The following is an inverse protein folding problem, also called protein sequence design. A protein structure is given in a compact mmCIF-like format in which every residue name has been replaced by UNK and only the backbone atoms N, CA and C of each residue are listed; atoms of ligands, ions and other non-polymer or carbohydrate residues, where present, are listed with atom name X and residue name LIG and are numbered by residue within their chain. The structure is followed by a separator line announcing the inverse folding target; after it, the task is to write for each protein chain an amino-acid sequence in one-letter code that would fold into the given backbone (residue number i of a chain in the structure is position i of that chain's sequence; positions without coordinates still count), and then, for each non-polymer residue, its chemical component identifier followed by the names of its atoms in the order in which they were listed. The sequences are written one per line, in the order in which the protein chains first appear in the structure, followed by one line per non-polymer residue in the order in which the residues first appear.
data_IF_569420472261
#
_entry.id   IF_569420472261
#
_cell.length_a   1.000
_cell.length_b   1.000
_cell.length_c   1.000
_cell.angle_alpha   90.00
_cell.angle_beta   90.00
_cell.angle_gamma   90.00
#
_symmetry.space_group_name_H-M   'P 1'
#
loop_
_entity.id
_entity.type
_entity.pdbx_description
1 polymer ?
#
# COMPACT_ATOMS: atom_id res chain seq x y z
N UNK A 1 -14.54 24.26 63.31
CA UNK A 1 -13.60 23.82 62.54
C UNK A 1 -14.44 22.84 61.21
N UNK A 2 -14.74 23.16 59.88
CA UNK A 2 -15.39 22.03 59.10
C UNK A 2 -14.36 21.11 58.25
N UNK A 3 -14.12 19.90 58.73
CA UNK A 3 -13.35 18.90 58.04
C UNK A 3 -13.80 18.60 56.22
N UNK A 4 -13.36 18.57 55.51
CA UNK A 4 -13.22 19.10 54.12
C UNK A 4 -14.06 17.61 53.90
N UNK A 5 -15.14 16.69 53.28
CA UNK A 5 -15.52 15.47 52.81
C UNK A 5 -14.34 15.17 52.68
N UNK A 6 -13.05 15.30 51.39
CA UNK A 6 -12.12 14.82 50.61
C UNK A 6 -11.46 14.20 51.70
N UNK A 7 -11.39 13.97 53.09
CA UNK A 7 -10.48 13.21 53.82
C UNK A 7 -11.07 12.18 54.16
N UNK A 8 -12.20 11.85 53.92
CA UNK A 8 -13.02 10.16 53.90
C UNK A 8 -12.72 9.43 53.15
N UNK A 9 -12.07 9.79 52.17
CA UNK A 9 -12.23 8.89 50.78
C UNK A 9 -10.66 8.56 49.98
N UNK A 10 -10.15 7.58 50.17
CA UNK A 10 -9.36 6.91 49.40
C UNK A 10 -8.86 7.03 47.74
N UNK A 11 -7.96 7.96 47.39
CA UNK A 11 -8.33 8.05 45.79
C UNK A 11 -7.57 6.95 45.22
N UNK A 12 -8.65 6.63 44.28
CA UNK A 12 -8.13 5.34 43.64
C UNK A 12 -7.25 5.82 42.09
N UNK A 13 -6.84 6.94 42.56
CA UNK A 13 -5.31 7.27 40.84
C UNK A 13 -4.37 7.71 41.82
N UNK A 14 -3.18 6.99 41.57
CA UNK A 14 -1.95 7.28 41.89
C UNK A 14 -1.26 7.78 40.69
N UNK A 15 -0.28 8.88 41.31
CA UNK A 15 0.31 10.10 40.57
C UNK A 15 1.81 8.86 40.24
N UNK A 16 1.98 8.39 39.27
CA UNK A 16 3.15 7.21 39.49
C UNK A 16 4.61 8.35 39.11
N UNK A 17 4.40 9.30 39.15
CA UNK A 17 5.81 10.30 38.80
C UNK A 17 5.72 10.27 36.97
N UNK A 18 7.21 10.78 36.66
CA UNK A 18 7.38 10.96 35.28
C UNK A 18 7.78 9.79 35.19
N UNK A 19 7.06 9.00 33.62
CA UNK A 19 7.58 8.19 33.35
C UNK A 19 8.67 7.74 32.29
N UNK A 20 9.78 6.61 33.01
CA UNK A 20 11.03 6.36 32.65
C UNK A 20 10.91 5.41 31.40
N UNK A 21 11.84 5.36 30.33
CA UNK A 21 11.03 4.77 29.19
C UNK A 21 12.36 3.96 28.95
N UNK A 22 12.29 2.64 28.88
CA UNK A 22 13.82 1.69 28.83
C UNK A 22 14.44 2.15 27.41
N UNK A 23 15.34 2.73 27.70
CA UNK A 23 16.42 3.03 26.87
C UNK A 23 16.90 1.74 25.76
N UNK A 24 16.84 0.22 26.29
CA UNK A 24 16.75 -0.44 25.43
C UNK A 24 15.72 -1.78 25.71
N UNK A 25 14.89 -1.91 24.40
CA UNK A 25 13.86 -3.05 24.65
C UNK A 25 14.35 -3.83 23.53
N UNK A 26 13.98 -5.04 23.53
CA UNK A 26 14.33 -6.45 23.01
C UNK A 26 13.17 -6.40 21.69
N UNK A 27 13.97 -6.19 20.70
CA UNK A 27 13.00 -6.13 19.34
C UNK A 27 13.48 -7.74 18.90
N UNK A 28 13.60 -8.65 19.55
CA UNK A 28 13.82 -9.92 18.68
C UNK A 28 12.53 -10.37 18.47
N UNK A 29 12.12 -10.40 16.96
CA UNK A 29 10.89 -11.42 16.70
C UNK A 29 10.86 -12.16 17.37
N UNK A 30 9.80 -12.77 17.45
CA UNK A 30 8.89 -13.74 18.57
C UNK A 30 7.81 -14.23 17.76
N UNK A 31 7.81 -15.42 17.65
CA UNK A 31 6.32 -16.34 17.22
C UNK A 31 5.42 -15.97 18.58
N UNK A 32 4.27 -15.95 17.56
CA UNK A 32 2.83 -15.70 18.09
C UNK A 32 2.58 -16.68 19.02
N UNK A 33 2.19 -16.61 19.99
CA UNK A 33 2.18 -18.22 21.33
C UNK A 33 1.09 -18.89 20.50
N UNK A 34 0.02 -18.47 19.68
CA UNK A 34 -0.86 -18.89 19.14
C UNK A 34 -1.15 -19.19 17.80
N UNK A 35 0.04 -19.41 17.14
CA UNK A 35 0.95 -19.37 15.61
C UNK A 35 0.83 -21.16 15.54
N UNK A 36 -0.38 -21.66 14.28
CA UNK A 36 -0.39 -22.87 14.31
C UNK A 36 0.93 -23.79 14.20
N UNK A 37 2.37 -22.69 13.56
CA UNK A 37 3.56 -23.29 13.05
C UNK A 37 4.49 -23.06 13.47
N UNK A 38 4.60 -22.20 15.12
CA UNK A 38 5.62 -21.62 16.30
C UNK A 38 6.67 -22.02 15.66
N UNK A 39 7.06 -20.84 14.38
CA UNK A 39 8.25 -20.13 14.06
C UNK A 39 7.88 -18.73 13.24
N UNK A 40 9.07 -18.45 12.94
CA UNK A 40 9.13 -16.61 12.14
C UNK A 40 9.68 -17.72 10.91
N UNK A 41 8.43 -16.69 9.88
CA UNK A 41 8.83 -16.93 8.89
C UNK A 41 10.39 -16.12 8.41
N UNK A 42 11.47 -16.72 8.00
CA UNK A 42 13.00 -16.65 7.83
C UNK A 42 12.83 -15.33 6.28
N UNK A 43 11.73 -15.66 5.08
CA UNK A 43 11.50 -14.70 4.59
C UNK A 43 10.16 -14.84 3.73
N UNK A 44 10.03 -13.89 3.23
CA UNK A 44 8.53 -14.16 2.00
C UNK A 44 8.77 -15.08 1.10
N UNK A 45 9.96 -15.17 0.92
CA UNK A 45 10.36 -16.39 -0.33
C UNK A 45 10.00 -17.39 0.19
N UNK A 46 10.61 -17.86 1.17
CA UNK A 46 9.89 -19.46 1.69
C UNK A 46 8.56 -19.37 2.04
N UNK A 47 7.64 -18.26 3.07
CA UNK A 47 6.54 -18.31 2.93
C UNK A 47 5.43 -18.49 1.27
N UNK A 48 5.92 -18.06 -0.04
CA UNK A 48 5.55 -18.06 -1.04
C UNK A 48 6.15 -19.14 -1.26
N UNK A 49 7.17 -20.13 -1.32
CA UNK A 49 7.27 -21.57 -1.58
C UNK A 49 6.51 -22.31 -1.05
N UNK A 50 5.94 -22.31 0.19
CA UNK A 50 4.86 -23.14 1.39
C UNK A 50 3.69 -23.19 0.90
N UNK A 51 2.88 -21.47 0.67
CA UNK A 51 1.58 -21.51 0.19
C UNK A 51 1.03 -22.24 -1.10
N UNK A 52 0.22 -22.71 -1.05
CA UNK A 52 -0.32 -23.38 -1.74
C UNK A 52 -1.50 -22.84 -2.63
N UNK A 53 -1.54 -21.99 -2.13
CA UNK A 53 -2.33 -20.62 -2.85
C UNK A 53 -1.95 -19.77 -4.08
N UNK A 54 -0.57 -19.93 -4.10
CA UNK A 54 0.12 -19.09 -5.29
C UNK A 54 0.66 -20.29 -6.12
N UNK A 55 0.82 -20.41 -7.11
CA UNK A 55 1.87 -21.17 -8.22
C UNK A 55 2.93 -21.17 -7.93
N UNK A 56 3.88 -21.89 -8.62
CA UNK A 56 5.00 -22.28 -8.39
C UNK A 56 6.22 -20.75 -8.37
N UNK A 57 6.82 -20.51 -7.46
CA UNK A 57 7.88 -19.37 -7.53
C UNK A 57 8.56 -20.00 -8.20
N UNK A 58 8.55 -19.42 -9.56
CA UNK A 58 9.55 -20.11 -10.60
C UNK A 58 10.90 -18.50 -10.24
N UNK A 59 12.13 -19.22 -10.27
CA UNK A 59 13.43 -18.76 -9.96
C UNK A 59 13.85 -18.18 -11.58
N UNK A 60 13.42 -18.47 -12.25
CA UNK A 60 13.40 -18.23 -13.76
C UNK A 60 12.74 -16.71 -13.74
N UNK A 61 13.66 -15.57 -14.13
CA UNK A 61 13.25 -14.32 -14.32
C UNK A 61 11.87 -14.26 -15.27
N UNK A 62 11.22 -13.69 -14.56
CA UNK A 62 9.47 -13.39 -15.42
C UNK A 62 9.91 -13.19 -16.79
N UNK A 63 9.41 -14.30 -17.26
CA UNK A 63 9.66 -14.37 -19.03
C UNK A 63 8.95 -12.53 -19.72
N UNK A 64 10.27 -11.71 -19.13
CA UNK A 64 9.45 -10.50 -19.83
C UNK A 64 8.98 -10.82 -21.09
N UNK A 65 7.95 -10.67 -21.95
CA UNK A 65 6.91 -10.67 -23.03
C UNK A 65 8.10 -10.47 -23.92
N UNK A 66 8.06 -10.59 -25.35
CA UNK A 66 8.71 -10.29 -26.45
C UNK A 66 8.74 -8.87 -26.25
N UNK A 67 9.81 -8.05 -26.22
CA UNK A 67 9.83 -6.54 -26.34
C UNK A 67 9.38 -6.29 -27.47
N UNK A 68 9.50 -6.85 -28.99
CA UNK A 68 8.23 -6.21 -30.30
C UNK A 68 7.34 -7.52 -30.19
N UNK A 69 6.31 -6.77 -30.88
CA UNK A 69 4.81 -7.27 -31.33
C UNK A 69 5.44 -8.33 -31.96
N UNK A 70 4.52 -9.31 -32.09
CA UNK A 70 4.70 -10.28 -33.61
C UNK A 70 4.14 -9.72 -34.69
N UNK A 71 4.30 -10.33 -35.95
CA UNK A 71 3.49 -9.63 -37.26
C UNK A 71 1.97 -9.40 -37.37
N UNK A 72 1.94 -8.47 -37.27
CA UNK A 72 0.43 -7.98 -37.15
C UNK A 72 -0.47 -7.76 -36.15
N UNK A 73 0.56 -7.67 -34.66
CA UNK A 73 0.30 -7.35 -33.66
C UNK A 73 0.93 -6.01 -33.09
N UNK A 74 0.03 -5.09 -32.79
CA UNK A 74 0.48 -4.00 -32.46
C UNK A 74 0.46 -2.99 -30.83
N UNK A 75 1.72 -2.68 -30.04
CA UNK A 75 1.65 -2.53 -28.60
C UNK A 75 1.04 -1.27 -28.63
N UNK A 76 1.00 -0.89 -29.20
CA UNK A 76 0.66 1.10 -28.89
C UNK A 76 -0.42 1.11 -30.17
N UNK A 77 -2.07 1.93 -29.79
CA UNK A 77 -3.06 2.23 -30.82
C UNK A 77 -2.41 3.17 -31.85
N UNK A 78 -1.36 3.75 -31.73
CA UNK A 78 -1.01 4.87 -32.59
C UNK A 78 -0.29 3.99 -33.73
N UNK A 79 0.25 3.29 -33.38
CA UNK A 79 0.17 2.23 -34.45
C UNK A 79 -0.67 1.36 -35.48
N UNK A 80 -2.14 1.53 -35.02
CA UNK A 80 -2.81 1.32 -35.94
C UNK A 80 -3.57 2.16 -37.07
N UNK A 81 -4.35 1.72 -37.05
CA UNK A 81 -4.62 3.19 -38.66
C UNK A 81 -5.56 3.88 -37.74
N UNK A 82 -6.07 5.21 -38.32
CA UNK A 82 -6.35 6.41 -37.22
C UNK A 82 -7.75 5.91 -36.82
N UNK A 83 -8.45 5.32 -37.53
CA UNK A 83 -9.92 4.79 -36.92
C UNK A 83 -9.97 4.31 -35.55
N UNK A 84 -8.85 3.66 -35.28
CA UNK A 84 -8.79 3.10 -34.01
C UNK A 84 -7.47 3.88 -33.01
N UNK A 85 -7.71 4.91 -33.41
CA UNK A 85 -6.99 5.62 -32.27
C UNK A 85 -8.01 7.24 -32.09
N UNK A 86 -7.56 7.02 -30.64
CA UNK A 86 -8.69 8.48 -29.72
C UNK A 86 -8.34 9.85 -30.59
N UNK A 87 -9.23 10.30 -30.52
CA UNK A 87 -9.81 11.74 -31.06
C UNK A 87 -8.91 12.84 -30.49
N UNK A 88 -7.83 13.03 -30.83
CA UNK A 88 -7.15 14.27 -30.19
C UNK A 88 -7.88 15.60 -30.28
N UNK A 89 -8.42 15.97 -29.57
CA UNK A 89 -9.00 17.62 -28.99
C UNK A 89 -7.90 18.57 -29.50
N UNK A 90 -8.46 19.05 -30.53
CA UNK A 90 -7.76 20.66 -31.23
C UNK A 90 -7.32 21.63 -30.08
N UNK A 91 -6.24 22.44 -30.02
CA UNK A 91 -5.97 23.82 -29.28
C UNK A 91 -7.03 24.57 -29.24
N UNK A 92 -7.74 25.27 -30.33
CA UNK A 92 -9.17 25.52 -29.80
C UNK A 92 -10.13 24.78 -29.33
N UNK A 93 -10.19 23.75 -29.15
CA UNK A 93 -11.36 22.69 -28.45
C UNK A 93 -11.13 23.15 -27.16
N UNK A 94 -9.57 22.26 -26.95
CA UNK A 94 -9.23 22.84 -25.61
C UNK A 94 -9.18 23.83 -24.99
N UNK A 95 -9.29 24.93 -25.35
CA UNK A 95 -9.96 26.56 -25.13
C UNK A 95 -11.19 26.68 -25.00
N UNK A 96 -11.95 25.94 -26.28
CA UNK A 96 -13.09 26.34 -25.91
C UNK A 96 -13.99 25.40 -24.48
N UNK A 97 -13.41 23.96 -24.59
CA UNK A 97 -13.74 23.60 -23.17
C UNK A 97 -13.69 24.29 -21.90
N UNK A 98 -12.11 24.91 -21.59
CA UNK A 98 -11.34 25.30 -20.66
C UNK A 98 -12.37 26.72 -20.31
N UNK A 99 -13.32 27.33 -21.42
CA UNK A 99 -13.69 28.28 -21.05
C UNK A 99 -15.20 28.54 -21.04
N UNK A 100 -15.22 27.13 -21.03
CA UNK A 100 -16.91 26.82 -20.99
C UNK A 100 -17.82 27.60 -22.29
N UNK A 101 -17.47 27.55 -23.70
CA UNK A 101 -17.76 27.81 -24.70
C UNK A 101 -18.18 29.54 -24.12
N UNK A 102 -17.50 30.18 -23.35
CA UNK A 102 -17.60 31.78 -23.40
C UNK A 102 -16.99 32.41 -24.28
N UNK A 103 -15.97 31.79 -25.77
CA UNK A 103 -14.88 32.62 -25.99
C UNK A 103 -15.29 32.72 -27.32
N UNK A 104 -16.80 32.10 -27.73
CA UNK A 104 -17.15 31.68 -29.17
C UNK A 104 -18.11 33.15 -29.81
N UNK A 105 -18.12 34.15 -29.19
CA UNK A 105 -18.75 34.93 -29.55
C UNK A 105 -18.03 36.39 -30.37
#
# INVERSE_FOLDING_TARGET
MRVSLTARRTPLIHFLGKRVYPEHVDHTPRVHPQDPHGELPVSFKQYRLRAQQYGPLSTSAIRKGPIAAAPGEHFSRNELPPRYRYIGLDTDEIDLINSGGATTY
#
